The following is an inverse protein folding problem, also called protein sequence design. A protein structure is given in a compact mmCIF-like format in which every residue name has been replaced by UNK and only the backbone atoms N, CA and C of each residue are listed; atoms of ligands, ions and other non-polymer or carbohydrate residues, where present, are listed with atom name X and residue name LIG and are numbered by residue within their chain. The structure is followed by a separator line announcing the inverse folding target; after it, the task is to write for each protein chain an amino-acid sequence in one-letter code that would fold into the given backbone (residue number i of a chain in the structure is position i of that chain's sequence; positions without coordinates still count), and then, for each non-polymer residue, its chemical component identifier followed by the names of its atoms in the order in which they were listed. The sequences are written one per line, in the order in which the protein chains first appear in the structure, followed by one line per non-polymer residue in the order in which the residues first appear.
data_IF_045129468088
#
_entry.id   IF_045129468088
#
_cell.length_a   1.000
_cell.length_b   1.000
_cell.length_c   1.000
_cell.angle_alpha   90.00
_cell.angle_beta   90.00
_cell.angle_gamma   90.00
#
_symmetry.space_group_name_H-M   'P 1'
#
loop_
_entity.id
_entity.type
_entity.pdbx_description
1 polymer ?
#
# COMPACT_ATOMS: atom_id res chain seq x y z
N UNK A 1 14.01 -5.63 0.11
CA UNK A 1 15.03 -6.57 0.19
C UNK A 1 16.28 -6.46 1.33
N UNK A 2 17.23 -5.29 1.47
CA UNK A 2 17.69 -5.24 1.88
C UNK A 2 17.45 -5.43 3.82
N UNK A 3 16.19 -5.71 4.27
CA UNK A 3 15.26 -5.46 5.40
C UNK A 3 15.20 -7.37 5.69
N UNK A 4 15.53 -8.04 4.45
CA UNK A 4 15.44 -9.69 4.71
C UNK A 4 14.23 -10.28 4.54
N UNK A 5 13.21 -8.81 3.65
CA UNK A 5 11.94 -9.74 2.86
C UNK A 5 12.03 -9.90 1.66
N UNK A 6 11.70 -10.85 0.90
CA UNK A 6 11.80 -11.84 -0.10
C UNK A 6 10.19 -11.20 -1.16
N UNK A 7 10.83 -10.69 -2.15
CA UNK A 7 9.67 -10.38 -3.14
C UNK A 7 9.25 -11.37 -4.22
N UNK A 8 7.71 -11.76 -3.77
CA UNK A 8 6.98 -13.09 -4.49
C UNK A 8 6.75 -12.47 -5.93
N UNK A 9 5.86 -11.32 -5.97
CA UNK A 9 5.30 -10.94 -7.26
C UNK A 9 5.76 -9.53 -7.18
N UNK A 10 5.65 -8.65 -8.69
CA UNK A 10 5.48 -8.10 -8.51
C UNK A 10 5.28 -7.33 -9.89
N UNK A 11 4.23 -6.02 -10.12
CA UNK A 11 3.43 -5.63 -11.38
C UNK A 11 3.25 -4.12 -11.12
N UNK A 12 4.08 -3.73 -12.66
CA UNK A 12 3.63 -2.23 -13.07
C UNK A 12 2.41 -2.00 -13.61
N UNK A 13 1.11 -1.63 -13.23
CA UNK A 13 0.05 -1.44 -13.41
C UNK A 13 -0.84 -0.27 -13.24
N UNK A 14 -1.62 0.03 -14.48
CA UNK A 14 -2.45 1.76 -14.05
C UNK A 14 -3.62 0.56 -13.25
N UNK A 15 -4.06 1.03 -12.26
CA UNK A 15 -5.26 0.30 -11.48
C UNK A 15 -6.62 1.65 -11.92
N UNK A 16 -7.54 0.60 -12.52
CA UNK A 16 -8.81 1.24 -12.65
C UNK A 16 -10.03 1.30 -11.14
N UNK A 17 -10.83 1.81 -11.47
CA UNK A 17 -11.77 2.73 -10.41
C UNK A 17 -12.59 1.06 -9.59
N UNK A 18 -12.65 0.48 -10.38
CA UNK A 18 -13.76 -1.12 -10.19
C UNK A 18 -12.53 -1.72 -8.77
N UNK A 19 -11.39 -2.07 -9.22
CA UNK A 19 -10.34 -2.68 -8.44
C UNK A 19 -9.73 -1.71 -7.61
N UNK A 20 -9.78 -0.16 -7.58
CA UNK A 20 -9.49 0.56 -6.37
C UNK A 20 -10.48 0.65 -5.51
N UNK A 21 -12.04 0.69 -6.15
CA UNK A 21 -13.25 0.67 -4.98
C UNK A 21 -13.01 -0.47 -4.42
N UNK A 22 -12.92 -1.68 -4.81
CA UNK A 22 -13.22 -2.90 -4.21
C UNK A 22 -11.61 -2.56 -3.10
N UNK A 23 -10.78 -2.34 -3.19
CA UNK A 23 -9.48 -2.31 -2.41
C UNK A 23 -9.49 -1.20 -1.20
N UNK A 24 -10.03 -0.14 -1.70
CA UNK A 24 -10.79 1.09 -0.66
C UNK A 24 -11.96 0.70 0.00
N UNK A 25 -12.86 -0.67 -0.46
CA UNK A 25 -14.09 -0.46 0.19
C UNK A 25 -14.91 -0.49 1.54
N UNK A 26 -13.72 -0.65 2.59
CA UNK A 26 -13.59 0.15 3.97
C UNK A 26 -13.79 1.57 3.97
N UNK A 27 -13.11 2.17 2.90
CA UNK A 27 -13.47 3.94 2.57
C UNK A 27 -14.85 4.06 2.35
N UNK A 28 -15.48 3.25 1.71
CA UNK A 28 -16.39 3.78 0.81
C UNK A 28 -17.45 5.12 1.20
N UNK A 29 -17.59 4.93 2.86
CA UNK A 29 -18.59 6.17 3.16
C UNK A 29 -17.68 7.52 3.65
N UNK A 30 -16.50 7.40 3.63
CA UNK A 30 -15.57 8.34 3.86
C UNK A 30 -15.34 9.38 3.07
N UNK A 31 -15.55 10.96 3.37
CA UNK A 31 -15.44 11.78 2.58
C UNK A 31 -14.20 12.38 1.68
N UNK A 32 -13.51 11.36 1.78
CA UNK A 32 -12.23 11.38 1.29
C UNK A 32 -11.95 10.32 -0.02
N UNK A 33 -13.19 9.55 0.13
CA UNK A 33 -13.22 8.21 -0.74
C UNK A 33 -13.10 8.16 -2.02
N UNK A 34 -13.45 9.94 -2.77
CA UNK A 34 -13.71 10.23 -4.48
C UNK A 34 -12.07 10.36 -4.25
N UNK A 35 -11.05 11.37 -3.64
CA UNK A 35 -10.15 11.54 -3.86
C UNK A 35 -9.16 10.39 -4.04
N UNK A 36 -9.57 9.79 -3.02
CA UNK A 36 -8.74 8.15 -2.61
C UNK A 36 -8.57 7.55 -4.15
N UNK A 37 -9.60 7.67 -4.78
CA UNK A 37 -10.09 6.47 -5.69
C UNK A 37 -9.39 7.47 -6.78
N UNK A 38 -9.66 8.63 -7.04
CA UNK A 38 -8.88 9.70 -8.07
C UNK A 38 -7.24 9.57 -7.87
N UNK A 39 -6.52 9.70 -6.96
CA UNK A 39 -5.58 9.22 -6.59
C UNK A 39 -4.72 8.20 -7.10
N UNK A 40 -4.77 7.41 -6.56
CA UNK A 40 -4.71 5.81 -7.11
C UNK A 40 -4.75 5.21 -8.64
N UNK A 41 -5.63 5.95 -9.17
CA UNK A 41 -5.69 5.51 -10.84
C UNK A 41 -5.73 6.23 -11.68
N UNK A 42 -4.84 7.36 -10.97
CA UNK A 42 -4.66 8.83 -12.01
C UNK A 42 -3.16 8.25 -13.12
N UNK A 43 -2.13 7.15 -12.35
CA UNK A 43 -0.92 6.75 -12.80
C UNK A 43 -0.72 5.15 -12.33
N UNK A 44 0.44 4.32 -12.86
CA UNK A 44 0.77 3.02 -12.82
C UNK A 44 1.34 3.25 -11.51
N UNK A 45 1.22 2.43 -10.72
CA UNK A 45 1.64 2.18 -9.21
C UNK A 45 2.32 0.20 -9.60
N UNK A 46 3.58 0.15 -9.25
CA UNK A 46 4.36 -0.44 -8.93
C UNK A 46 3.48 -2.01 -7.68
N UNK A 47 2.91 -2.78 -7.84
CA UNK A 47 2.25 -3.53 -6.95
C UNK A 47 3.25 -4.66 -6.67
N UNK A 48 3.82 -4.68 -5.10
CA UNK A 48 4.10 -5.99 -4.64
C UNK A 48 3.57 -6.99 -3.75
N UNK A 49 4.07 -8.11 -3.78
CA UNK A 49 3.89 -8.93 -2.56
C UNK A 49 5.37 -9.26 -1.94
N UNK A 50 5.38 -9.24 -0.64
CA UNK A 50 6.63 -9.33 0.34
C UNK A 50 6.50 -10.82 1.06
N UNK A 51 7.26 -11.10 1.66
CA UNK A 51 6.84 -12.34 2.47
C UNK A 51 7.81 -12.00 3.57
N UNK A 52 8.21 -12.76 4.30
CA UNK A 52 9.13 -12.93 5.91
C UNK A 52 8.28 -13.54 6.93
N UNK A 53 8.74 -12.54 8.46
CA UNK A 53 7.82 -13.57 9.46
C UNK A 53 6.92 -13.35 9.26
N UNK A 54 6.47 -14.00 10.61
CA UNK A 54 4.63 -13.73 10.61
C UNK A 54 3.82 -12.72 10.59
N UNK A 55 4.83 -11.36 10.75
CA UNK A 55 4.38 -10.39 11.18
C UNK A 55 5.08 -9.25 10.19
N UNK A 56 5.12 -9.44 8.85
CA UNK A 56 5.67 -9.13 8.03
C UNK A 56 4.80 -7.31 7.30
N UNK A 57 3.87 -7.55 7.57
CA UNK A 57 3.06 -6.58 7.53
C UNK A 57 3.29 -5.47 7.89
N UNK A 58 3.70 -5.42 9.54
CA UNK A 58 4.14 -4.84 10.71
C UNK A 58 5.30 -4.35 10.15
N UNK A 59 6.20 -5.18 9.76
CA UNK A 59 7.90 -4.52 9.09
C UNK A 59 7.57 -3.90 8.45
N UNK A 60 6.75 -4.35 6.67
CA UNK A 60 6.64 -3.10 5.65
C UNK A 60 6.14 -1.97 6.22
N UNK A 61 5.00 -1.79 7.63
CA UNK A 61 4.75 -0.44 8.10
C UNK A 61 5.68 0.20 8.38
N UNK A 62 6.98 -0.15 9.20
CA UNK A 62 7.94 0.23 9.57
C UNK A 62 8.75 0.83 8.93
N UNK A 63 8.90 0.02 7.83
CA UNK A 63 10.05 0.40 6.73
C UNK A 63 9.05 2.32 6.13
N UNK A 64 7.49 1.95 5.59
CA UNK A 64 7.07 2.96 5.26
C UNK A 64 6.74 4.49 6.08
N UNK A 65 6.79 4.07 6.97
CA UNK A 65 7.04 5.06 8.00
C UNK A 65 5.10 5.76 8.17
N UNK A 66 5.11 6.67 9.37
CA UNK A 66 3.59 7.37 9.17
C UNK A 66 2.97 7.53 8.30
N UNK A 67 1.85 7.83 8.50
CA UNK A 67 0.86 8.11 7.43
C UNK A 67 0.96 9.71 6.97
N UNK A 68 1.27 10.79 7.96
CA UNK A 68 1.94 12.18 7.60
C UNK A 68 3.11 12.02 7.42
N UNK A 69 3.80 12.77 5.98
CA UNK A 69 5.03 12.39 6.27
C UNK A 69 6.02 13.38 7.25
N UNK A 70 5.08 14.47 7.93
CA UNK A 70 5.44 15.60 8.72
C UNK A 70 5.67 14.73 10.03
N UNK A 71 4.93 13.58 10.21
CA UNK A 71 5.22 12.74 11.32
C UNK A 71 6.22 11.32 11.62
N UNK A 72 7.10 11.36 10.24
CA UNK A 72 7.43 10.32 9.80
C UNK A 72 8.59 10.19 10.24
N UNK A 73 9.38 9.14 10.95
CA UNK A 73 10.70 8.92 10.92
C UNK A 73 11.96 9.50 9.75
N UNK A 74 13.14 9.97 9.74
CA UNK A 74 14.21 9.86 9.26
C UNK A 74 14.11 8.65 8.33
N UNK A 75 14.24 8.48 7.27
CA UNK A 75 15.07 6.65 7.09
C UNK A 75 13.85 6.05 6.84
N UNK A 76 12.18 6.56 7.15
CA UNK A 76 11.68 5.78 6.19
C UNK A 76 11.35 6.49 4.67
N UNK A 77 10.39 5.32 4.17
CA UNK A 77 9.76 5.99 2.42
C UNK A 77 9.00 7.34 2.62
N UNK A 78 8.34 7.19 3.74
CA UNK A 78 7.37 8.48 3.88
C UNK A 78 8.31 9.68 4.16
N UNK A 79 9.14 9.53 5.56
CA UNK A 79 9.95 10.21 6.13
C UNK A 79 11.13 10.79 4.92
N UNK A 80 11.35 10.15 4.10
CA UNK A 80 12.60 10.69 3.00
C UNK A 80 12.12 11.07 1.73
N UNK A 81 10.64 10.57 1.64
CA UNK A 81 10.15 10.97 -0.25
C UNK A 81 9.35 11.53 -0.34
N UNK A 82 8.07 11.67 0.86
CA UNK A 82 6.93 12.13 0.61
C UNK A 82 6.64 13.80 1.10
N UNK A 83 6.10 14.37 0.35
CA UNK A 83 5.21 15.64 1.37
C UNK A 83 4.01 15.58 1.71
N UNK A 84 3.21 15.26 0.92
CA UNK A 84 1.66 15.88 1.53
C UNK A 84 0.98 14.16 2.02
N UNK A 85 0.09 14.72 2.96
CA UNK A 85 -0.69 13.99 3.93
C UNK A 85 -1.48 12.15 2.98
N UNK A 86 -2.15 13.05 1.78
CA UNK A 86 -2.91 12.58 0.53
C UNK A 86 -2.30 11.68 -0.44
N UNK A 87 -0.73 12.12 -0.82
CA UNK A 87 -0.18 11.57 -1.47
C UNK A 87 0.92 11.50 -1.22
N UNK A 88 1.25 10.13 0.03
CA UNK A 88 1.99 9.96 0.60
C UNK A 88 3.15 8.86 0.16
N UNK A 89 2.79 8.31 -0.90
CA UNK A 89 3.95 7.43 -1.96
C UNK A 89 3.54 6.21 -1.74
N UNK A 90 3.48 5.79 -0.93
CA UNK A 90 3.53 4.03 -0.93
C UNK A 90 2.12 3.76 0.05
N UNK A 91 1.47 2.34 -0.25
CA UNK A 91 0.45 2.02 0.44
C UNK A 91 0.98 0.12 1.42
N UNK A 92 0.91 -0.14 2.03
CA UNK A 92 0.69 -1.41 3.05
C UNK A 92 -0.51 -1.59 3.50
N UNK A 93 -0.69 -3.23 3.77
CA UNK A 93 -1.58 -3.82 4.56
C UNK A 93 -1.24 -3.60 6.21
N UNK A 94 -2.83 -3.63 6.65
CA UNK A 94 -2.48 -3.22 7.86
C UNK A 94 -2.71 -4.37 8.95
N UNK A 95 -3.26 -5.79 8.24
CA UNK A 95 -3.27 -6.98 9.47
C UNK A 95 -3.05 -7.82 8.29
N UNK A 96 -2.58 -9.57 8.83
CA UNK A 96 -2.82 -10.59 8.25
C UNK A 96 -3.74 -10.58 7.19
N UNK A 97 -5.30 -9.82 7.62
CA UNK A 97 -6.86 -10.17 7.07
C UNK A 97 -6.38 -8.87 5.60
N UNK A 98 -6.11 -7.65 6.12
CA UNK A 98 -6.08 -6.92 5.11
C UNK A 98 -5.08 -7.03 3.96
N UNK A 99 -4.34 -7.94 4.77
CA UNK A 99 -3.03 -8.35 3.25
C UNK A 99 -3.74 -9.29 2.25
N UNK A 100 -4.12 -10.53 3.45
CA UNK A 100 -5.00 -11.61 2.20
C UNK A 100 -6.03 -11.36 1.19
N UNK A 101 -6.34 -10.26 1.90
CA UNK A 101 -7.73 -9.82 0.99
C UNK A 101 -7.03 -9.23 -0.48
N UNK A 102 -6.40 -7.99 0.21
CA UNK A 102 -5.50 -7.17 -0.76
C UNK A 102 -4.50 -7.89 -1.87
N UNK A 103 -4.04 -9.34 -1.21
CA UNK A 103 -3.06 -9.65 -2.09
C UNK A 103 -4.22 -10.71 -3.08
N UNK A 104 -5.21 -11.19 -2.96
CA UNK A 104 -6.21 -11.46 -3.58
C UNK A 104 -6.98 -11.16 -4.62
N UNK A 105 -6.89 -9.68 -4.31
CA UNK A 105 -7.80 -8.37 -5.25
C UNK A 105 -6.21 -8.08 -6.84
N UNK A 106 -5.17 -7.98 -5.97
CA UNK A 106 -3.99 -7.75 -7.27
C UNK A 106 -3.31 -8.78 -7.77
N UNK A 107 -3.33 -10.23 -6.88
CA UNK A 107 -2.81 -11.28 -7.47
C UNK A 107 -3.40 -12.60 -7.03
N UNK A 108 -4.72 -12.62 -7.65
CA UNK A 108 -5.30 -13.61 -7.29
C UNK A 108 -4.96 -15.20 -7.77
N UNK A 109 -3.78 -15.34 -8.34
CA UNK A 109 -3.12 -16.76 -8.35
C UNK A 109 -2.08 -16.98 -7.59
N UNK A 110 -1.90 -16.05 -6.50
CA UNK A 110 -1.01 -16.43 -5.32
C UNK A 110 -2.06 -16.82 -4.12
N UNK A 111 -3.18 -16.56 -3.98
CA UNK A 111 -4.39 -16.89 -2.95
C UNK A 111 -4.96 -18.23 -2.83
#
# INVERSE_FOLDING_TARGET
ERKGLTLVAAELRTIDRETAGRHYAEHESKPFFGDLVDFITRSPALLMVVEGPSDTFKVVRNLMGATNPKEAAPGTIRGDLAIELTENLVHGSDSPESAAREIGIFFPHLS
#
